data_IF_057287469434
#
_entry.id   IF_057287469434
#
_cell.length_a   1.000
_cell.length_b   1.000
_cell.length_c   1.000
_cell.angle_alpha   90.00
_cell.angle_beta   90.00
_cell.angle_gamma   90.00
#
_symmetry.space_group_name_H-M   'P 1'
#
loop_
_entity.id
_entity.type
_entity.pdbx_description
1 polymer ?
#
# COMPACT_ATOMS: atom_id res chain seq x y z
N UNK A 1 22.39 75.08 45.49
CA UNK A 1 22.88 74.04 45.28
C UNK A 1 21.86 73.21 44.71
N UNK A 2 21.50 72.41 42.98
CA UNK A 2 20.09 71.92 42.85
C UNK A 2 20.82 70.90 42.11
N UNK A 3 20.96 69.86 43.05
CA UNK A 3 21.07 68.15 42.31
C UNK A 3 19.89 67.97 41.69
N UNK A 4 20.10 67.39 40.13
CA UNK A 4 19.17 67.00 39.28
C UNK A 4 19.40 65.48 39.39
N UNK A 5 18.22 64.73 40.17
CA UNK A 5 18.56 63.53 40.08
C UNK A 5 17.97 62.78 38.50
N UNK A 6 19.01 61.87 38.21
CA UNK A 6 18.26 61.30 36.65
C UNK A 6 17.49 60.33 36.54
N UNK A 7 16.15 59.82 37.00
CA UNK A 7 15.70 58.35 37.10
C UNK A 7 15.96 57.96 35.17
N UNK A 8 16.84 56.98 35.36
CA UNK A 8 16.67 56.16 34.06
C UNK A 8 15.76 55.21 34.13
N UNK A 9 14.74 55.23 32.70
CA UNK A 9 13.66 54.28 32.63
C UNK A 9 14.06 53.34 31.88
N UNK A 10 14.42 52.12 32.38
CA UNK A 10 14.74 50.58 32.10
C UNK A 10 13.35 50.27 30.78
N UNK A 11 13.37 50.64 29.97
CA UNK A 11 12.49 49.86 29.03
C UNK A 11 12.68 48.30 28.41
N UNK A 12 12.03 47.22 29.23
CA UNK A 12 12.19 45.35 29.30
C UNK A 12 11.69 45.48 28.25
N UNK A 13 11.78 45.29 27.05
CA UNK A 13 12.03 44.74 26.06
C UNK A 13 11.50 43.62 25.79
N UNK A 14 10.60 42.77 26.00
CA UNK A 14 10.59 40.99 25.93
C UNK A 14 10.32 41.13 24.25
N UNK A 15 11.45 40.21 23.64
CA UNK A 15 11.76 39.39 22.89
C UNK A 15 10.65 38.18 23.34
N UNK A 16 9.23 37.91 22.98
CA UNK A 16 8.46 36.73 22.33
C UNK A 16 9.17 36.35 21.32
N UNK A 17 9.76 35.08 21.58
CA UNK A 17 10.23 33.97 20.52
C UNK A 17 9.29 33.35 20.23
N UNK A 18 8.50 33.29 19.53
CA UNK A 18 7.53 31.82 18.66
C UNK A 18 8.11 31.33 18.06
N UNK A 19 8.16 30.12 18.81
CA UNK A 19 8.71 29.36 18.24
C UNK A 19 7.50 28.53 17.71
N UNK A 20 7.92 28.26 16.20
CA UNK A 20 6.30 28.06 15.39
C UNK A 20 7.28 26.11 15.05
N UNK A 21 6.37 25.61 15.91
CA UNK A 21 6.23 24.04 16.05
C UNK A 21 5.33 23.54 14.56
N UNK A 22 6.31 23.58 13.79
CA UNK A 22 6.07 23.33 12.05
C UNK A 22 5.30 21.44 12.41
N UNK A 23 4.42 21.22 12.65
CA UNK A 23 4.01 20.15 12.81
C UNK A 23 3.98 19.74 11.73
N UNK A 24 4.84 19.17 10.46
CA UNK A 24 4.63 18.31 9.91
C UNK A 24 3.85 17.00 9.61
N UNK A 25 2.52 17.89 9.76
CA UNK A 25 1.82 16.17 8.93
C UNK A 25 2.17 15.06 8.11
N UNK A 26 3.10 14.29 8.38
CA UNK A 26 3.45 12.98 7.85
C UNK A 26 1.88 12.68 6.82
N UNK A 27 2.08 13.03 5.44
CA UNK A 27 1.12 12.24 5.13
C UNK A 27 1.53 10.90 4.25
N UNK A 28 1.06 10.25 4.93
CA UNK A 28 1.17 8.66 4.84
C UNK A 28 1.76 8.46 3.34
N UNK A 29 2.68 8.24 2.82
CA UNK A 29 3.20 8.47 1.35
C UNK A 29 1.64 7.84 0.62
N UNK A 30 1.35 8.66 -0.10
CA UNK A 30 0.57 8.12 -1.12
C UNK A 30 1.19 6.81 -1.99
N UNK A 31 0.75 5.74 -1.86
CA UNK A 31 1.60 4.38 -2.34
C UNK A 31 0.21 4.13 -4.04
N UNK A 32 0.78 3.30 -4.69
CA UNK A 32 -0.10 2.28 -5.67
C UNK A 32 -0.06 0.84 -4.88
N UNK A 33 -1.06 0.43 -4.63
CA UNK A 33 -1.25 -0.98 -3.84
C UNK A 33 -1.31 -1.66 -4.47
N UNK A 34 -1.11 -2.93 -4.95
CA UNK A 34 -0.81 -4.02 -5.61
C UNK A 34 -0.90 -5.23 -4.61
N UNK A 35 -1.82 -5.93 -5.04
CA UNK A 35 -2.71 -6.93 -4.30
C UNK A 35 -1.95 -8.62 -4.60
N UNK A 36 -1.32 -8.98 -4.51
CA UNK A 36 -0.88 -10.32 -4.48
C UNK A 36 -1.42 -11.54 -3.87
N UNK A 37 -2.14 -12.14 -5.10
CA UNK A 37 -3.36 -13.65 -4.31
C UNK A 37 -2.44 -14.36 -5.22
N UNK A 38 -1.73 -15.19 -4.21
CA UNK A 38 -0.95 -16.54 -5.38
C UNK A 38 -1.26 -17.55 -3.30
N UNK A 39 -1.43 -18.65 -3.41
CA UNK A 39 -1.57 -19.62 -2.44
C UNK A 39 0.07 -19.93 -1.93
N UNK A 40 0.10 -19.41 -0.60
CA UNK A 40 2.01 -19.83 -0.02
C UNK A 40 1.85 -21.08 0.90
N UNK A 41 0.24 -21.80 1.02
CA UNK A 41 0.55 -23.10 1.55
C UNK A 41 -0.62 -23.57 0.92
N UNK A 42 -0.48 -25.37 1.42
CA UNK A 42 -1.27 -26.40 0.94
C UNK A 42 -0.72 -26.88 -0.36
N UNK A 43 -1.55 -26.90 -1.53
CA UNK A 43 -0.85 -28.17 -2.49
C UNK A 43 -0.37 -26.86 -3.69
N UNK A 44 -1.05 -26.00 -3.99
CA UNK A 44 -0.74 -25.33 -4.91
C UNK A 44 0.62 -24.33 -4.91
N UNK A 45 1.36 -24.16 -3.30
CA UNK A 45 2.12 -23.45 -2.89
C UNK A 45 3.58 -23.78 -3.83
N UNK A 46 3.87 -24.71 -4.27
CA UNK A 46 5.15 -25.52 -4.62
C UNK A 46 4.96 -24.23 -5.79
N UNK A 47 4.03 -24.08 -6.58
CA UNK A 47 4.32 -23.12 -8.04
C UNK A 47 3.87 -22.05 -7.44
N UNK A 48 2.80 -21.46 -7.01
CA UNK A 48 2.23 -20.14 -6.54
C UNK A 48 3.05 -19.40 -5.48
N UNK A 49 4.28 -19.77 -4.70
CA UNK A 49 4.89 -19.23 -4.28
C UNK A 49 6.20 -18.81 -5.28
N UNK A 50 6.79 -19.21 -6.44
CA UNK A 50 7.58 -18.76 -7.18
C UNK A 50 6.86 -17.40 -7.65
N UNK A 51 5.52 -17.19 -8.36
CA UNK A 51 4.82 -16.98 -8.76
C UNK A 51 4.54 -15.19 -7.66
N UNK A 52 4.31 -15.13 -6.63
CA UNK A 52 4.53 -14.25 -5.80
C UNK A 52 5.77 -13.68 -5.55
N UNK A 53 7.07 -14.33 -5.70
CA UNK A 53 7.94 -13.97 -5.52
C UNK A 53 8.55 -13.31 -6.50
N UNK A 54 8.09 -13.39 -8.06
CA UNK A 54 8.16 -12.56 -9.26
C UNK A 54 7.45 -11.17 -9.26
N UNK A 55 6.43 -11.14 -8.37
CA UNK A 55 5.74 -9.98 -8.27
C UNK A 55 6.37 -9.06 -7.71
N UNK A 56 6.61 -9.80 -6.53
CA UNK A 56 7.44 -8.99 -5.76
C UNK A 56 9.13 -8.27 -6.13
N UNK A 57 9.32 -8.85 -6.78
CA UNK A 57 10.73 -8.46 -7.82
C UNK A 57 10.47 -7.42 -8.35
N UNK A 58 9.30 -7.34 -9.38
CA UNK A 58 8.80 -6.91 -10.38
C UNK A 58 8.52 -5.52 -9.74
N UNK A 59 7.83 -5.29 -7.95
CA UNK A 59 7.71 -4.42 -7.29
C UNK A 59 8.80 -3.26 -6.68
N UNK A 60 9.73 -4.50 -6.25
CA UNK A 60 11.26 -3.86 -6.19
C UNK A 60 11.96 -3.22 -7.04
N UNK A 61 11.98 -3.73 -8.68
CA UNK A 61 12.80 -3.30 -9.11
C UNK A 61 12.28 -1.71 -10.19
N UNK A 62 10.45 -1.68 -10.05
CA UNK A 62 9.65 -0.37 -10.82
C UNK A 62 9.84 0.26 -9.36
N UNK A 63 10.32 -0.05 -8.05
CA UNK A 63 10.71 1.21 -7.28
C UNK A 63 11.55 1.63 -7.05
N UNK A 64 12.59 1.07 -7.89
CA UNK A 64 14.07 1.09 -7.68
C UNK A 64 14.26 2.32 -8.85
N UNK A 65 13.42 2.11 -9.83
CA UNK A 65 13.84 3.08 -11.06
C UNK A 65 12.41 4.20 -10.51
N UNK A 66 11.95 4.19 -9.30
CA UNK A 66 11.23 5.62 -9.04
C UNK A 66 9.94 5.70 -8.62
N UNK A 67 9.61 4.21 -8.81
CA UNK A 67 8.05 3.88 -8.16
C UNK A 67 7.49 4.39 -10.09
N UNK A 68 6.28 4.53 -9.98
CA UNK A 68 5.05 4.87 -10.69
C UNK A 68 4.00 5.76 -10.71
N UNK A 69 4.33 6.83 -11.86
CA UNK A 69 3.18 8.28 -11.20
C UNK A 69 3.92 8.93 -10.31
N UNK A 70 4.82 8.73 -10.17
CA UNK A 70 5.92 9.27 -8.72
C UNK A 70 5.65 9.32 -7.37
N UNK A 71 4.49 7.38 -7.47
CA UNK A 71 4.29 7.27 -6.22
C UNK A 71 5.30 5.88 -5.69
N UNK A 72 4.80 5.07 -4.61
CA UNK A 72 5.72 3.81 -4.42
C UNK A 72 4.52 3.00 -4.70
N UNK A 73 5.34 1.51 -5.16
CA UNK A 73 4.24 0.53 -5.23
C UNK A 73 4.30 -0.40 -3.93
N UNK A 74 3.27 -0.60 -3.65
CA UNK A 74 3.44 -1.49 -2.08
C UNK A 74 2.59 -2.74 -2.26
N UNK A 75 3.25 -3.83 -2.55
CA UNK A 75 2.83 -4.88 -2.28
C UNK A 75 2.01 -5.91 -1.22
N UNK A 76 0.27 -5.84 -1.49
CA UNK A 76 -0.13 -6.52 -0.40
C UNK A 76 -0.45 -8.10 -0.31
N UNK A 77 0.46 -8.81 0.26
CA UNK A 77 0.55 -10.51 0.00
C UNK A 77 -0.75 -10.81 0.71
N UNK A 78 -1.62 -11.70 0.21
CA UNK A 78 -2.58 -12.53 0.84
C UNK A 78 -2.60 -14.32 0.37
N UNK A 79 -2.34 -15.30 1.96
CA UNK A 79 -2.75 -16.20 1.01
C UNK A 79 -4.03 -17.38 1.52
N UNK A 80 -4.19 -17.52 0.09
CA UNK A 80 -5.48 -18.27 0.26
C UNK A 80 -5.19 -20.18 0.53
N UNK A 81 -4.42 -20.71 0.74
CA UNK A 81 -3.97 -21.57 1.47
C UNK A 81 -4.72 -22.66 0.26
N UNK A 82 -4.50 -22.81 -0.61
CA UNK A 82 -4.90 -23.55 -2.10
C UNK A 82 -6.61 -23.69 -1.85
N UNK A 83 -7.12 -22.81 -1.17
CA UNK A 83 -8.85 -22.88 -0.94
C UNK A 83 -9.55 -22.07 -1.55
N UNK A 84 -10.51 -22.57 -2.58
CA UNK A 84 -10.82 -21.79 -3.71
C UNK A 84 -11.84 -21.30 -2.89
N UNK A 85 -12.83 -21.09 -2.12
CA UNK A 85 -13.65 -20.42 -1.11
C UNK A 85 -12.58 -18.88 -0.42
N UNK A 86 -12.03 -19.90 0.29
CA UNK A 86 -10.88 -18.58 0.77
C UNK A 86 -10.03 -17.19 -0.30
N UNK A 87 -9.39 -17.94 -1.58
CA UNK A 87 -9.69 -17.25 -2.68
C UNK A 87 -10.63 -16.02 -2.84
N UNK A 88 -11.77 -16.31 -2.78
CA UNK A 88 -12.84 -15.29 -3.31
C UNK A 88 -12.97 -14.25 -1.66
N UNK A 89 -12.91 -15.36 -0.99
CA UNK A 89 -12.67 -14.10 0.90
C UNK A 89 -11.48 -13.19 0.55
N UNK A 90 -10.27 -13.36 0.13
CA UNK A 90 -9.07 -12.97 -0.07
C UNK A 90 -9.03 -11.75 -0.89
N UNK A 91 -9.71 -11.85 -2.22
CA UNK A 91 -9.95 -11.24 -3.27
C UNK A 91 -10.69 -10.02 -2.39
N UNK A 92 -12.01 -10.16 -1.24
CA UNK A 92 -12.40 -9.00 -0.75
C UNK A 92 -11.64 -8.23 0.09
N UNK A 93 -10.76 -9.19 0.85
CA UNK A 93 -10.30 -8.05 1.70
C UNK A 93 -9.01 -7.02 0.78
N UNK A 94 -8.75 -8.10 -0.04
CA UNK A 94 -7.78 -6.88 -0.86
C UNK A 94 -8.60 -5.40 -1.28
N UNK A 95 -9.95 -5.96 -1.96
CA UNK A 95 -10.77 -4.88 -2.15
C UNK A 95 -11.27 -3.87 -1.63
N UNK A 96 -11.81 -4.49 -0.43
CA UNK A 96 -12.34 -3.77 0.86
C UNK A 96 -11.80 -3.33 1.88
N UNK A 97 -10.71 -3.92 2.05
CA UNK A 97 -9.89 -3.70 3.54
C UNK A 97 -8.95 -2.72 2.99
N UNK A 98 -7.87 -3.44 2.26
CA UNK A 98 -6.67 -3.01 2.09
C UNK A 98 -7.05 -2.06 0.86
N UNK A 99 -7.40 -1.82 0.03
CA UNK A 99 -8.07 -0.97 -0.80
C UNK A 99 -6.65 -0.83 -2.07
N UNK A 100 -6.68 -2.19 -2.25
CA UNK A 100 -5.90 -2.00 -3.63
C UNK A 100 -5.84 -1.53 -4.76
N UNK A 101 -5.48 -1.12 -5.72
CA UNK A 101 -5.80 -0.64 -7.13
C UNK A 101 -6.03 -1.67 -8.20
N UNK A 102 -5.13 -2.63 -8.17
CA UNK A 102 -4.82 -3.90 -9.05
C UNK A 102 -4.56 -5.30 -8.04
N UNK A 103 -4.90 -6.40 -8.26
CA UNK A 103 -4.50 -7.47 -7.83
C UNK A 103 -4.06 -8.31 -9.11
N UNK A 104 -2.51 -9.20 -8.73
CA UNK A 104 -1.86 -10.02 -9.25
C UNK A 104 -2.38 -11.63 -9.12
N UNK A 105 -2.77 -12.33 -9.69
CA UNK A 105 -3.11 -13.59 -8.59
C UNK A 105 -3.74 -14.65 -9.66
N UNK A 106 -3.89 -15.65 -8.51
CA UNK A 106 -4.08 -16.80 -9.25
C UNK A 106 -3.13 -17.65 -10.11
N UNK A 107 -3.44 -18.95 -10.34
CA UNK A 107 -2.84 -20.06 -10.94
C UNK A 107 -3.78 -21.04 -11.75
N UNK A 108 -4.61 -21.43 -10.87
CA UNK A 108 -5.32 -22.73 -11.37
C UNK A 108 -6.90 -21.56 -11.88
N UNK A 109 -7.20 -22.34 -12.96
CA UNK A 109 -8.47 -21.62 -13.63
C UNK A 109 -9.99 -21.83 -12.64
N UNK A 110 -9.62 -22.88 -11.70
CA UNK A 110 -10.78 -22.77 -10.19
C UNK A 110 -10.74 -22.12 -9.19
N UNK A 111 -9.53 -21.37 -9.43
CA UNK A 111 -9.10 -20.22 -8.46
C UNK A 111 -9.43 -19.02 -9.22
N UNK A 112 -9.41 -18.66 -10.31
CA UNK A 112 -9.52 -17.75 -11.14
C UNK A 112 -11.42 -17.34 -11.46
N UNK A 113 -11.84 -18.76 -11.68
CA UNK A 113 -13.50 -18.74 -11.69
C UNK A 113 -14.00 -18.38 -10.20
N UNK A 114 -13.66 -18.61 -8.68
CA UNK A 114 -14.04 -18.51 -7.70
C UNK A 114 -13.63 -17.10 -7.38
N UNK A 115 -12.53 -15.88 -8.05
CA UNK A 115 -12.93 -15.03 -7.70
C UNK A 115 -13.29 -13.86 -8.68
N UNK A 116 -13.75 -14.48 -9.52
CA UNK A 116 -13.98 -13.19 -10.94
C UNK A 116 -15.62 -12.85 -10.41
N UNK A 117 -16.63 -13.75 -9.28
CA UNK A 117 -17.49 -12.78 -8.81
C UNK A 117 -17.38 -12.25 -8.18
N UNK A 118 -16.57 -11.53 -7.17
CA UNK A 118 -16.29 -10.83 -6.23
C UNK A 118 -15.15 -9.59 -6.47
N UNK A 119 -14.97 -9.60 -8.07
CA UNK A 119 -13.93 -8.75 -8.98
C UNK A 119 -15.10 -7.94 -9.78
N UNK A 120 -15.99 -8.66 -9.94
CA UNK A 120 -17.31 -8.01 -10.86
C UNK A 120 -18.11 -7.55 -9.79
N UNK A 121 -18.77 -8.01 -8.73
CA UNK A 121 -19.42 -7.20 -7.73
C UNK A 121 -18.44 -5.89 -7.53
N UNK A 122 -16.92 -5.80 -7.02
CA UNK A 122 -16.44 -4.70 -6.59
C UNK A 122 -15.91 -4.30 -7.33
N UNK A 123 -16.08 -4.44 -8.70
CA UNK A 123 -15.41 -3.49 -9.69
C UNK A 123 -13.96 -3.28 -9.64
N UNK A 124 -13.42 -4.50 -9.70
CA UNK A 124 -12.31 -4.53 -9.09
C UNK A 124 -11.11 -5.04 -10.59
N UNK A 125 -10.01 -4.69 -10.41
CA UNK A 125 -8.85 -5.03 -11.61
C UNK A 125 -8.03 -5.93 -10.95
N UNK A 126 -8.24 -6.98 -12.12
CA UNK A 126 -6.97 -8.19 -11.49
C UNK A 126 -6.11 -8.71 -13.11
N UNK A 127 -5.01 -8.88 -12.91
CA UNK A 127 -4.40 -9.79 -14.21
C UNK A 127 -4.32 -11.30 -13.58
N UNK A 128 -4.67 -11.75 -14.38
CA UNK A 128 -4.25 -13.40 -14.34
C UNK A 128 -2.79 -13.70 -15.14
N UNK A 129 -1.39 -13.63 -14.71
CA UNK A 129 -0.59 -13.90 -15.88
C UNK A 129 0.35 -15.30 -15.81
N UNK A 130 -0.86 -16.11 -15.96
CA UNK A 130 -0.55 -17.54 -16.20
C UNK A 130 -1.24 -17.96 -17.43
N UNK A 131 -1.54 -19.75 -17.60
CA UNK A 131 -2.07 -19.96 -18.78
C UNK A 131 -3.83 -19.69 -18.79
N UNK A 132 -4.40 -19.56 -19.76
CA UNK A 132 -5.72 -19.34 -20.21
C UNK A 132 -6.02 -20.78 -20.60
N UNK A 133 -6.63 -21.11 -20.31
CA UNK A 133 -7.84 -22.24 -20.53
C UNK A 133 -8.96 -22.43 -21.18
N UNK A 134 -9.26 -21.48 -21.38
CA UNK A 134 -11.00 -20.45 -21.91
C UNK A 134 -11.95 -20.76 -20.20
N UNK A 135 -13.36 -20.33 -21.26
CA UNK A 135 -14.29 -20.58 -20.27
C UNK A 135 -15.05 -21.56 -20.66
#
# INVERSE_FOLDING_TARGET
MQTRSWKRTFKNTIFASAVGLSVSLAHAADTIKVGVLHSLSGTMAISETTLKDTVLMMVEQQNKKGGLLGKKLEAVVVDPASNWPLFAEKTRELLEKEKVDVIFGCWTSVSRKSVLPVIEELNGLMFYPVQYEGE
#
